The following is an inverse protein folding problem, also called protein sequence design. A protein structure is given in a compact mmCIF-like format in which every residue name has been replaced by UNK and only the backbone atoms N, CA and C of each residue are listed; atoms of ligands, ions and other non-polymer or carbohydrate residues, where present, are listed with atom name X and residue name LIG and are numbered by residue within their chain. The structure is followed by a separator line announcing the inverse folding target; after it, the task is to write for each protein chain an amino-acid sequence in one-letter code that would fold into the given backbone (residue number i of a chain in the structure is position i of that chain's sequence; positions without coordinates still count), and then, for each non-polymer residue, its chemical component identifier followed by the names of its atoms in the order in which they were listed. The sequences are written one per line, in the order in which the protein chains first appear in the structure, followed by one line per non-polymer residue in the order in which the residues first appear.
data_IF_850396276309
#
_entry.id   IF_850396276309
#
_cell.length_a   1.000
_cell.length_b   1.000
_cell.length_c   1.000
_cell.angle_alpha   90.00
_cell.angle_beta   90.00
_cell.angle_gamma   90.00
#
_symmetry.space_group_name_H-M   'P 1'
#
loop_
_entity.id
_entity.type
_entity.pdbx_description
1 polymer ?
#
# COMPACT_ATOMS: atom_id res chain seq x y z
N UNK A 1 -68.79 -102.89 5.47
CA UNK A 1 -67.56 -103.24 5.80
C UNK A 1 -66.68 -102.48 4.51
N UNK A 2 -66.64 -101.25 4.49
CA UNK A 2 -65.49 -100.73 4.75
C UNK A 2 -64.22 -100.44 3.40
N UNK A 3 -64.47 -99.53 3.18
CA UNK A 3 -63.17 -99.05 1.76
C UNK A 3 -62.21 -98.64 2.36
N UNK A 4 -61.09 -98.62 1.08
CA UNK A 4 -59.96 -97.76 0.62
C UNK A 4 -59.78 -97.42 -0.87
N UNK A 5 -59.76 -95.66 -0.27
CA UNK A 5 -59.70 -95.50 -2.42
C UNK A 5 -58.16 -95.46 -2.25
N UNK A 6 -57.82 -94.90 -3.43
CA UNK A 6 -55.90 -95.04 -4.05
C UNK A 6 -55.63 -93.66 -3.72
N UNK A 7 -54.55 -93.99 -3.40
CA UNK A 7 -53.39 -93.06 -3.01
C UNK A 7 -53.10 -92.04 -4.26
N UNK A 8 -53.93 -90.76 -4.10
CA UNK A 8 -53.04 -90.09 -5.31
C UNK A 8 -51.92 -89.12 -4.44
N UNK A 9 -51.05 -89.10 -5.11
CA UNK A 9 -49.02 -88.49 -4.67
C UNK A 9 -49.97 -87.08 -4.96
N UNK A 10 -49.96 -86.02 -4.77
CA UNK A 10 -49.66 -84.73 -4.78
C UNK A 10 -48.45 -84.44 -5.04
N UNK A 11 -47.84 -83.84 -6.27
CA UNK A 11 -46.51 -83.35 -6.14
C UNK A 11 -45.93 -82.37 -5.29
N UNK A 12 -44.96 -82.52 -4.20
CA UNK A 12 -44.58 -81.03 -3.19
C UNK A 12 -44.73 -79.62 -4.29
N UNK A 13 -45.33 -78.99 -3.37
CA UNK A 13 -45.24 -77.44 -3.95
C UNK A 13 -44.08 -77.12 -4.65
N UNK A 14 -43.59 -77.66 -4.01
CA UNK A 14 -41.97 -76.50 -4.17
C UNK A 14 -40.77 -77.71 -4.91
N UNK A 15 -41.35 -78.66 -5.72
CA UNK A 15 -40.70 -79.73 -6.57
C UNK A 15 -40.09 -78.89 -7.75
N UNK A 16 -39.23 -78.59 -8.24
CA UNK A 16 -38.74 -77.89 -9.16
C UNK A 16 -38.05 -79.18 -10.18
N UNK A 17 -38.58 -79.90 -10.80
CA UNK A 17 -38.03 -81.39 -11.91
C UNK A 17 -37.16 -80.85 -13.18
N UNK A 18 -37.43 -79.37 -12.98
CA UNK A 18 -36.72 -79.08 -14.63
C UNK A 18 -35.60 -77.94 -14.31
N UNK A 19 -35.43 -77.96 -12.77
CA UNK A 19 -34.43 -76.77 -12.43
C UNK A 19 -34.21 -75.33 -13.15
N UNK A 20 -35.45 -74.56 -13.57
CA UNK A 20 -35.47 -73.89 -14.39
C UNK A 20 -35.64 -72.44 -13.15
N UNK A 21 -36.21 -72.53 -11.91
CA UNK A 21 -36.48 -71.76 -10.67
C UNK A 21 -35.52 -70.62 -10.35
N UNK A 22 -34.14 -71.52 -10.15
CA UNK A 22 -33.34 -71.91 -9.54
C UNK A 22 -32.00 -70.58 -10.12
N UNK A 23 -31.84 -70.64 -11.21
CA UNK A 23 -31.50 -69.63 -12.14
C UNK A 23 -32.16 -68.03 -12.20
N UNK A 24 -33.45 -68.43 -12.35
CA UNK A 24 -34.24 -67.53 -12.66
C UNK A 24 -34.64 -66.09 -11.55
N UNK A 25 -34.28 -67.13 -10.05
CA UNK A 25 -34.22 -66.39 -8.78
C UNK A 25 -32.86 -65.80 -8.30
N UNK A 26 -31.91 -66.12 -8.97
CA UNK A 26 -30.26 -66.06 -9.01
C UNK A 26 -30.08 -64.59 -9.71
N UNK A 27 -31.12 -64.49 -10.84
CA UNK A 27 -30.96 -63.29 -11.92
C UNK A 27 -31.77 -62.30 -11.40
N UNK A 28 -32.79 -62.56 -10.85
CA UNK A 28 -33.77 -61.67 -10.41
C UNK A 28 -32.96 -61.18 -8.73
N UNK A 29 -32.24 -61.53 -8.18
CA UNK A 29 -31.43 -61.12 -7.26
C UNK A 29 -30.25 -60.11 -7.48
N UNK A 30 -29.81 -60.47 -8.76
CA UNK A 30 -28.64 -60.11 -9.33
C UNK A 30 -29.13 -58.29 -9.79
N UNK A 31 -30.32 -58.45 -10.88
CA UNK A 31 -30.85 -57.21 -11.07
C UNK A 31 -30.93 -56.13 -9.83
N UNK A 32 -31.89 -56.88 -8.89
CA UNK A 32 -31.91 -56.19 -7.79
C UNK A 32 -30.89 -55.96 -7.34
N UNK A 33 -29.79 -56.45 -6.58
CA UNK A 33 -28.25 -56.00 -6.19
C UNK A 33 -27.47 -55.02 -6.54
N UNK A 34 -27.64 -55.13 -8.06
CA UNK A 34 -27.33 -53.80 -8.88
C UNK A 34 -27.99 -52.61 -8.63
N UNK A 35 -29.48 -52.75 -8.79
CA UNK A 35 -30.20 -51.62 -8.74
C UNK A 35 -29.85 -50.56 -7.59
N UNK A 36 -29.85 -51.94 -6.57
CA UNK A 36 -30.24 -51.10 -5.19
C UNK A 36 -28.52 -50.53 -5.10
N UNK A 37 -27.19 -51.15 -5.43
CA UNK A 37 -26.13 -50.73 -5.28
C UNK A 37 -26.06 -48.94 -6.11
N UNK A 38 -26.72 -49.28 -7.33
CA UNK A 38 -27.01 -48.03 -8.26
C UNK A 38 -27.49 -47.24 -7.34
N UNK A 39 -28.83 -46.86 -7.11
CA UNK A 39 -29.29 -46.27 -6.14
C UNK A 39 -28.80 -45.97 -4.88
N UNK A 40 -28.09 -46.68 -4.61
CA UNK A 40 -27.29 -46.36 -3.09
C UNK A 40 -26.19 -45.26 -3.54
N UNK A 41 -25.55 -45.56 -4.44
CA UNK A 41 -24.06 -44.52 -5.37
C UNK A 41 -24.96 -43.34 -5.47
N UNK A 42 -26.10 -43.07 -6.19
CA UNK A 42 -26.87 -41.82 -6.82
C UNK A 42 -27.68 -41.53 -5.62
N UNK A 43 -27.94 -42.02 -4.25
CA UNK A 43 -28.44 -41.45 -2.68
C UNK A 43 -26.89 -41.14 -2.51
N UNK A 44 -25.74 -41.32 -2.09
CA UNK A 44 -24.41 -40.79 -1.75
C UNK A 44 -24.19 -39.64 -2.37
N UNK A 45 -24.30 -39.94 -3.76
CA UNK A 45 -24.00 -38.82 -4.46
C UNK A 45 -24.82 -37.49 -3.96
N UNK A 46 -26.02 -37.56 -4.16
CA UNK A 46 -27.11 -36.48 -3.73
C UNK A 46 -26.45 -35.84 -2.32
N UNK A 47 -25.49 -36.59 -1.48
CA UNK A 47 -25.15 -36.03 0.26
C UNK A 47 -24.17 -35.04 -0.11
N UNK A 48 -23.45 -34.90 -1.43
CA UNK A 48 -22.30 -34.41 -1.83
C UNK A 48 -22.26 -33.56 -2.44
N UNK A 49 -23.49 -33.50 -3.16
CA UNK A 49 -24.21 -31.54 -3.76
C UNK A 49 -24.32 -31.03 -3.19
N UNK A 50 -23.70 -30.15 -2.27
CA UNK A 50 -23.86 -28.87 -1.73
C UNK A 50 -25.04 -28.18 -2.23
N UNK A 51 -25.73 -27.91 -1.61
CA UNK A 51 -27.43 -27.06 -1.77
C UNK A 51 -26.83 -25.29 -2.41
N UNK A 52 -26.13 -25.27 -3.32
CA UNK A 52 -26.34 -23.88 -4.07
C UNK A 52 -27.66 -23.41 -4.38
N UNK A 53 -27.57 -22.83 -3.04
CA UNK A 53 -28.47 -21.41 -2.51
C UNK A 53 -27.71 -20.20 -4.04
N UNK A 54 -28.67 -20.50 -4.72
CA UNK A 54 -28.75 -18.91 -5.93
C UNK A 54 -29.02 -18.04 -4.99
N UNK A 55 -28.54 -16.96 -4.27
CA UNK A 55 -29.44 -15.97 -3.40
C UNK A 55 -29.30 -15.48 -4.29
N UNK A 56 -30.72 -14.31 -4.53
CA UNK A 56 -30.32 -12.64 -5.63
C UNK A 56 -29.77 -12.12 -4.98
N UNK A 57 -29.33 -11.45 -6.05
CA UNK A 57 -28.04 -9.97 -5.92
C UNK A 57 -28.25 -9.31 -4.80
N UNK A 58 -29.62 -9.04 -4.72
CA UNK A 58 -30.06 -8.35 -3.66
C UNK A 58 -29.79 -8.70 -2.46
N UNK A 59 -30.44 -9.98 -2.24
CA UNK A 59 -30.19 -10.86 -0.79
C UNK A 59 -28.56 -10.61 -0.51
N UNK A 60 -27.90 -10.98 -1.34
CA UNK A 60 -26.29 -10.85 -1.04
C UNK A 60 -25.90 -9.85 -0.65
N UNK A 61 -26.34 -8.82 -1.19
CA UNK A 61 -25.57 -7.48 -1.18
C UNK A 61 -26.65 -6.68 -0.15
N UNK A 62 -28.11 -7.33 0.52
CA UNK A 62 -28.37 -6.94 1.71
C UNK A 62 -27.67 -7.74 2.81
N UNK A 63 -27.04 -9.13 3.00
CA UNK A 63 -26.50 -9.33 3.89
C UNK A 63 -25.23 -9.20 4.02
N UNK A 64 -24.52 -8.72 2.67
CA UNK A 64 -23.37 -7.86 3.07
C UNK A 64 -23.27 -6.65 3.92
N UNK A 65 -24.12 -5.86 3.45
CA UNK A 65 -24.72 -4.59 3.98
C UNK A 65 -24.89 -4.85 5.58
N UNK A 66 -25.74 -5.80 5.86
CA UNK A 66 -26.31 -5.77 7.59
C UNK A 66 -25.08 -6.55 8.18
N UNK A 67 -24.15 -7.49 7.54
CA UNK A 67 -22.94 -7.77 8.03
C UNK A 67 -21.76 -6.49 8.19
N UNK A 68 -21.46 -5.94 6.90
CA UNK A 68 -20.44 -4.44 7.17
C UNK A 68 -20.92 -3.53 8.43
N UNK A 69 -23.20 -3.31 8.66
CA UNK A 69 -23.63 -3.21 9.69
C UNK A 69 -23.30 -3.54 11.27
N UNK A 70 -23.19 -4.63 10.92
CA UNK A 70 -22.92 -5.61 12.66
C UNK A 70 -21.61 -5.39 12.31
N UNK A 71 -20.48 -5.82 11.78
CA UNK A 71 -19.51 -5.44 12.25
C UNK A 71 -18.77 -4.42 13.10
N UNK A 72 -18.40 -4.37 13.77
CA UNK A 72 -17.96 -3.00 14.55
C UNK A 72 -16.94 -2.06 13.33
N UNK A 73 -16.73 -0.63 12.92
CA UNK A 73 -16.80 -0.32 11.99
C UNK A 73 -15.11 -0.84 12.12
N UNK A 74 -14.24 -1.18 11.47
CA UNK A 74 -12.62 -1.45 11.70
C UNK A 74 -12.19 0.36 11.85
N UNK A 75 -13.07 0.95 10.76
CA UNK A 75 -12.15 2.86 11.02
C UNK A 75 -12.48 2.89 12.59
N UNK A 76 -13.05 2.71 13.28
CA UNK A 76 -12.76 2.98 15.13
C UNK A 76 -11.80 2.28 15.54
N UNK A 77 -11.32 1.41 15.09
CA UNK A 77 -10.02 1.01 15.50
C UNK A 77 -8.28 1.87 14.85
N UNK A 78 -8.44 2.72 16.11
CA UNK A 78 -6.97 3.21 15.40
C UNK A 78 -6.11 2.39 15.79
N UNK A 79 -4.97 2.28 14.94
CA UNK A 79 -4.08 1.41 14.96
C UNK A 79 -2.95 2.06 15.99
N UNK A 80 -2.12 1.00 16.65
CA UNK A 80 -1.22 1.68 17.36
C UNK A 80 -0.17 2.12 16.87
N UNK A 81 0.35 2.23 15.40
CA UNK A 81 0.91 3.28 14.39
C UNK A 81 -0.02 4.44 14.74
N UNK A 82 -0.68 4.56 14.48
CA UNK A 82 -1.83 6.07 14.21
C UNK A 82 -1.59 6.76 15.21
N UNK A 83 -0.72 6.54 16.58
CA UNK A 83 -0.90 7.18 17.79
C UNK A 83 0.58 8.04 17.96
N UNK A 84 1.64 7.40 17.07
CA UNK A 84 2.90 7.53 16.98
C UNK A 84 3.63 8.91 17.74
N UNK A 85 2.72 9.78 16.45
CA UNK A 85 2.91 11.52 17.24
C UNK A 85 2.82 11.53 18.14
N UNK A 86 2.01 11.48 19.46
CA UNK A 86 1.96 11.49 20.49
C UNK A 86 2.93 11.30 21.12
N UNK A 87 3.63 9.99 21.13
CA UNK A 87 5.30 9.56 21.58
C UNK A 87 6.02 11.06 21.27
N UNK A 88 6.43 10.92 20.19
CA UNK A 88 6.82 12.08 19.77
C UNK A 88 6.93 13.30 19.91
N UNK A 89 5.67 13.84 20.45
CA UNK A 89 5.67 15.17 21.23
C UNK A 89 5.77 15.20 22.39
N UNK A 90 5.40 13.71 23.01
CA UNK A 90 5.80 14.19 24.50
C UNK A 90 7.35 14.26 24.33
N UNK A 91 8.20 13.70 23.92
CA UNK A 91 9.36 13.37 23.79
C UNK A 91 9.93 14.29 23.51
N UNK A 92 9.80 15.28 22.54
CA UNK A 92 9.80 16.75 22.60
C UNK A 92 9.93 17.83 23.48
N UNK A 93 8.47 17.59 24.09
CA UNK A 93 8.28 18.22 25.36
C UNK A 93 9.45 18.34 26.46
N UNK A 94 9.18 17.03 26.33
CA UNK A 94 10.75 16.56 27.59
C UNK A 94 11.55 17.05 27.44
N UNK A 95 12.18 16.97 26.58
CA UNK A 95 13.35 17.30 25.86
C UNK A 95 13.51 18.47 25.89
N UNK A 96 12.52 19.77 25.73
CA UNK A 96 12.55 20.87 26.23
C UNK A 96 12.61 21.38 27.85
N UNK A 97 11.86 20.70 28.55
CA UNK A 97 11.84 20.90 29.93
C UNK A 97 13.18 20.71 30.59
N UNK A 98 14.30 19.56 30.04
CA UNK A 98 15.58 19.17 30.39
C UNK A 98 16.61 20.07 29.54
N UNK A 99 16.28 20.85 28.96
CA UNK A 99 17.30 21.95 28.33
C UNK A 99 16.77 23.20 28.99
N UNK A 100 18.11 23.41 30.06
CA UNK A 100 17.90 24.69 30.35
C UNK A 100 17.90 25.69 29.47
N UNK A 101 17.56 27.12 29.76
CA UNK A 101 17.70 28.04 28.98
C UNK A 101 19.14 28.77 28.25
N UNK A 102 19.22 27.72 27.48
CA UNK A 102 20.63 27.58 26.45
C UNK A 102 21.07 29.53 25.44
N UNK A 103 22.33 29.52 26.00
CA UNK A 103 22.81 31.24 25.48
C UNK A 103 22.63 30.56 24.34
N UNK A 104 21.65 31.43 23.57
CA UNK A 104 21.60 31.86 22.46
C UNK A 104 22.40 31.72 21.39
N UNK A 105 22.89 30.92 20.60
CA UNK A 105 23.89 31.05 19.50
C UNK A 105 23.43 32.36 18.57
N UNK A 106 24.40 32.56 18.16
CA UNK A 106 24.07 33.99 17.31
C UNK A 106 23.77 33.23 15.79
N UNK A 107 22.47 33.31 15.54
CA UNK A 107 22.05 32.37 13.87
C UNK A 107 22.88 33.13 12.94
N UNK A 108 23.84 32.21 12.54
CA UNK A 108 24.37 32.40 11.50
C UNK A 108 23.40 33.10 9.88
N UNK A 109 23.57 33.76 9.52
CA UNK A 109 22.84 34.92 8.05
C UNK A 109 22.15 33.58 7.52
N UNK A 110 20.91 33.20 7.93
CA UNK A 110 20.13 32.48 7.50
C UNK A 110 19.23 32.84 5.49
N UNK A 111 20.58 31.78 4.59
CA UNK A 111 19.74 32.61 3.02
C UNK A 111 18.27 32.75 3.47
N UNK A 112 17.90 33.94 2.98
CA UNK A 112 16.34 34.42 2.56
C UNK A 112 15.52 33.37 2.01
N UNK A 113 14.88 32.32 2.39
CA UNK A 113 14.03 31.07 1.44
C UNK A 113 13.47 32.08 0.50
N UNK A 114 13.31 31.44 -1.02
CA UNK A 114 12.61 32.42 -1.69
C UNK A 114 10.91 32.31 -1.66
N UNK A 115 10.29 33.88 -2.20
CA UNK A 115 9.28 33.41 -2.13
C UNK A 115 8.54 32.68 -3.39
N UNK A 116 8.14 32.15 -3.40
CA UNK A 116 7.25 30.72 -4.50
C UNK A 116 6.67 30.14 -3.93
N UNK A 117 5.04 29.65 -3.95
CA UNK A 117 4.39 28.94 -3.65
C UNK A 117 4.99 27.19 -4.48
N UNK A 118 5.13 26.58 -3.11
CA UNK A 118 5.41 24.83 -3.89
C UNK A 118 4.42 24.47 -4.28
N UNK A 119 4.42 23.52 -5.35
CA UNK A 119 3.04 22.88 -5.47
C UNK A 119 4.08 21.16 -6.73
N UNK A 120 4.07 21.03 -6.10
CA UNK A 120 5.32 19.40 -6.23
C UNK A 120 3.97 18.38 -6.85
N UNK A 121 4.55 18.57 -8.10
CA UNK A 121 4.09 16.55 -8.62
C UNK A 121 4.85 15.63 -8.39
N UNK A 122 4.48 14.34 -7.83
CA UNK A 122 5.12 13.04 -8.29
C UNK A 122 4.36 12.48 -9.53
N UNK A 123 5.73 11.97 -10.34
CA UNK A 123 5.60 11.19 -11.74
C UNK A 123 6.13 10.24 -11.64
N UNK A 124 5.26 8.65 -12.02
CA UNK A 124 5.87 7.63 -11.81
C UNK A 124 6.08 7.49 -13.79
N UNK A 125 7.38 6.58 -13.81
CA UNK A 125 7.84 6.66 -15.07
C UNK A 125 6.85 5.61 -15.86
N UNK A 126 6.79 5.63 -16.90
CA UNK A 126 6.44 4.68 -17.50
C UNK A 126 4.87 4.56 -17.63
N UNK A 127 3.91 5.29 -16.70
CA UNK A 127 2.67 5.11 -16.55
C UNK A 127 2.57 6.43 -17.32
N UNK A 128 1.34 5.98 -18.08
CA UNK A 128 0.58 6.39 -19.06
C UNK A 128 -0.48 7.59 -18.49
N UNK A 129 -0.78 7.44 -17.22
CA UNK A 129 -1.91 8.07 -16.73
C UNK A 129 -1.36 9.27 -15.53
N UNK A 130 0.08 9.25 -15.37
CA UNK A 130 0.87 10.05 -15.24
C UNK A 130 1.44 11.24 -16.38
N UNK A 131 1.78 11.01 -17.21
CA UNK A 131 2.08 11.78 -18.36
C UNK A 131 0.65 12.42 -18.72
N UNK A 132 -0.04 11.87 -18.86
CA UNK A 132 -1.52 12.33 -19.55
C UNK A 132 -1.85 13.36 -18.39
N UNK A 133 -2.26 13.26 -17.07
CA UNK A 133 -2.65 14.27 -16.06
C UNK A 133 -1.82 15.21 -15.67
N UNK A 134 -0.09 14.94 -15.56
CA UNK A 134 0.49 16.23 -15.73
C UNK A 134 0.09 17.23 -17.00
N UNK A 135 -0.06 16.90 -17.97
CA UNK A 135 -0.15 17.87 -19.10
C UNK A 135 -1.40 18.07 -19.20
N UNK A 136 -2.53 17.67 -18.83
CA UNK A 136 -3.66 18.19 -18.25
C UNK A 136 -3.38 19.29 -17.06
N UNK A 137 -2.95 18.90 -16.01
CA UNK A 137 -2.89 19.93 -14.51
C UNK A 137 -1.25 20.72 -14.59
N UNK A 138 -0.41 20.92 -15.64
CA UNK A 138 0.84 21.53 -15.72
C UNK A 138 0.74 23.04 -15.07
N UNK A 139 -0.27 23.58 -15.74
CA UNK A 139 -0.38 25.10 -15.03
C UNK A 139 -0.71 25.32 -13.50
N UNK A 140 -0.81 24.36 -12.84
CA UNK A 140 -1.49 24.62 -11.36
C UNK A 140 -0.37 23.53 -10.69
N UNK A 141 0.65 22.81 -11.56
CA UNK A 141 1.87 23.07 -11.27
C UNK A 141 3.46 23.33 -11.11
N UNK A 142 4.01 23.54 -9.74
CA UNK A 142 5.55 24.65 -10.16
C UNK A 142 6.75 24.00 -10.11
N UNK A 143 6.50 21.96 -9.81
CA UNK A 143 7.75 21.55 -9.79
C UNK A 143 7.57 20.48 -9.93
N UNK A 144 7.82 19.31 -10.86
CA UNK A 144 7.50 18.17 -10.93
C UNK A 144 8.68 16.84 -10.65
N UNK A 145 8.31 15.88 -10.01
CA UNK A 145 9.39 15.06 -8.78
C UNK A 145 9.02 13.84 -9.95
N UNK A 146 9.79 13.33 -11.00
CA UNK A 146 9.80 12.08 -11.44
C UNK A 146 10.94 11.25 -11.12
N UNK A 147 10.98 10.08 -10.89
CA UNK A 147 11.59 8.53 -10.77
C UNK A 147 12.21 8.17 -11.36
N UNK A 148 13.76 9.00 -11.04
CA UNK A 148 14.97 8.56 -12.55
C UNK A 148 16.11 8.62 -11.55
N UNK A 149 16.59 8.08 -10.63
CA UNK A 149 17.79 7.66 -9.77
C UNK A 149 17.16 6.72 -8.92
N UNK A 150 17.93 5.84 -8.77
CA UNK A 150 18.16 4.68 -7.65
C UNK A 150 19.39 4.17 -7.44
N UNK A 151 19.76 4.05 -6.26
CA UNK A 151 21.13 3.80 -5.68
C UNK A 151 20.92 2.81 -5.34
N UNK A 152 22.10 2.36 -6.33
CA UNK A 152 21.77 0.51 -6.54
C UNK A 152 22.83 -0.74 -5.24
N UNK A 153 23.67 0.21 -4.86
CA UNK A 153 24.49 -0.23 -4.35
C UNK A 153 25.44 0.29 -3.39
N UNK A 154 26.05 -0.14 -1.89
CA UNK A 154 26.82 0.77 -1.30
C UNK A 154 28.12 1.56 -1.67
N UNK A 155 28.59 0.98 -2.99
CA UNK A 155 29.80 1.97 -3.71
C UNK A 155 29.22 3.27 -4.02
N UNK A 156 27.91 3.50 -4.29
CA UNK A 156 26.98 4.71 -5.08
C UNK A 156 26.42 4.68 -6.14
N UNK A 157 26.69 3.65 -6.87
CA UNK A 157 26.27 3.43 -8.73
C UNK A 157 24.97 4.10 -8.35
N UNK A 158 24.66 4.37 -9.60
CA UNK A 158 23.31 4.80 -10.00
C UNK A 158 22.93 4.18 -10.70
N UNK A 159 21.28 3.51 -10.70
CA UNK A 159 20.45 3.25 -12.02
C UNK A 159 19.68 4.67 -12.33
N UNK A 160 19.55 4.64 -13.74
CA UNK A 160 19.10 5.92 -14.10
C UNK A 160 17.99 5.55 -15.33
N UNK A 161 16.61 6.40 -14.70
CA UNK A 161 15.56 5.71 -15.69
C UNK A 161 15.06 7.07 -16.09
N UNK A 162 15.25 8.02 -17.24
CA UNK A 162 15.20 9.38 -17.56
C UNK A 162 14.17 9.33 -18.37
N UNK A 163 12.63 9.98 -18.66
CA UNK A 163 11.68 10.24 -19.30
C UNK A 163 12.12 11.59 -20.30
N UNK A 164 12.80 11.75 -21.50
CA UNK A 164 12.87 12.95 -22.22
C UNK A 164 11.94 13.15 -22.44
N UNK A 165 10.63 12.71 -22.83
CA UNK A 165 9.46 13.72 -23.17
C UNK A 165 9.12 14.85 -21.50
N UNK A 166 9.39 14.61 -20.54
CA UNK A 166 9.32 15.21 -19.41
C UNK A 166 10.38 16.62 -19.63
N UNK A 167 11.53 16.79 -20.33
CA UNK A 167 12.49 17.45 -20.40
C UNK A 167 11.83 18.49 -21.55
N UNK A 168 11.24 18.19 -22.43
CA UNK A 168 10.51 18.88 -23.26
C UNK A 168 9.04 19.60 -22.46
N UNK A 169 8.28 18.63 -21.80
CA UNK A 169 7.13 19.60 -21.33
C UNK A 169 7.65 20.35 -20.15
N UNK A 170 8.38 19.89 -19.30
CA UNK A 170 8.63 21.00 -18.30
C UNK A 170 9.25 22.12 -18.67
N UNK A 171 10.32 22.13 -19.71
CA UNK A 171 10.64 23.52 -20.49
C UNK A 171 9.39 24.41 -21.36
N UNK A 172 8.57 23.70 -21.60
CA UNK A 172 7.48 24.71 -22.50
C UNK A 172 6.49 24.75 -21.41
N UNK A 173 6.73 24.25 -20.33
CA UNK A 173 5.26 24.64 -19.46
C UNK A 173 5.99 25.55 -18.17
N UNK A 174 7.28 25.58 -18.40
CA UNK A 174 8.37 26.96 -16.73
C UNK A 174 7.89 25.76 -15.98
N UNK A 175 7.89 24.57 -15.58
CA UNK A 175 7.83 24.26 -14.65
C UNK A 175 9.50 23.36 -13.85
N UNK A 176 9.63 23.46 -12.75
CA UNK A 176 11.34 23.43 -12.60
C UNK A 176 11.22 21.49 -12.18
N UNK A 177 11.75 20.80 -13.08
CA UNK A 177 12.53 19.89 -12.98
C UNK A 177 13.23 19.13 -11.27
N UNK A 178 12.47 17.94 -10.57
CA UNK A 178 13.17 17.91 -9.24
C UNK A 178 13.48 16.47 -9.50
N UNK A 179 14.20 16.04 -10.35
CA UNK A 179 13.97 14.01 -10.19
C UNK A 179 14.51 13.93 -8.78
N UNK A 180 13.44 12.19 -8.49
CA UNK A 180 13.56 11.89 -7.20
C UNK A 180 14.59 10.66 -7.23
N UNK A 181 15.64 10.88 -6.22
CA UNK A 181 16.22 9.79 -6.03
C UNK A 181 16.33 9.21 -4.32
N UNK A 182 15.73 7.77 -5.15
CA UNK A 182 15.68 6.80 -4.50
C UNK A 182 16.63 5.33 -3.71
N UNK A 183 16.36 5.02 -2.64
CA UNK A 183 16.99 3.31 -2.65
C UNK A 183 15.81 2.39 -2.77
N UNK A 184 14.95 2.49 -3.39
CA UNK A 184 14.13 1.38 -4.08
C UNK A 184 14.60 0.71 -5.32
N UNK A 185 14.75 -0.72 -4.80
CA UNK A 185 14.90 -1.85 -6.05
C UNK A 185 13.44 -2.65 -6.62
N UNK A 186 13.04 -2.07 -7.41
CA UNK A 186 11.87 -2.85 -7.25
C UNK A 186 10.71 -2.91 -6.57
N UNK A 187 10.61 -3.62 -5.81
CA UNK A 187 9.67 -3.46 -4.36
C UNK A 187 10.67 -3.98 -3.34
N UNK A 188 11.97 -3.94 -3.57
CA UNK A 188 12.57 -3.56 -2.61
C UNK A 188 13.37 -2.17 -1.95
N UNK A 189 13.39 -1.73 -0.79
CA UNK A 189 14.43 -0.93 0.13
C UNK A 189 15.67 -1.55 -0.27
N UNK A 190 16.81 -0.31 -0.16
CA UNK A 190 17.89 -0.98 -0.22
C UNK A 190 18.53 -0.06 0.86
N UNK A 191 18.67 -0.21 2.69
CA UNK A 191 19.03 0.51 3.11
C UNK A 191 20.49 0.57 3.41
N UNK A 192 21.27 -0.63 3.13
CA UNK A 192 23.17 -0.80 2.97
C UNK A 192 23.24 -0.45 1.99
N UNK A 193 22.83 0.52 0.97
CA UNK A 193 23.55 1.05 -0.23
C UNK A 193 23.76 2.70 0.68
N UNK A 194 22.35 3.24 0.90
CA UNK A 194 22.88 4.50 1.64
C UNK A 194 23.55 4.30 2.52
N UNK A 195 23.30 3.67 3.73
CA UNK A 195 24.67 3.42 4.85
C UNK A 195 25.89 3.45 4.64
N UNK A 196 26.21 2.78 3.63
CA UNK A 196 27.60 1.95 3.24
C UNK A 196 28.00 3.43 2.20
N UNK A 197 27.26 4.03 1.47
CA UNK A 197 27.53 5.77 0.92
C UNK A 197 28.11 6.40 1.86
N UNK A 198 27.43 6.43 3.24
CA UNK A 198 26.95 7.92 3.99
C UNK A 198 28.18 7.20 5.04
N UNK A 199 28.30 6.41 4.91
CA UNK A 199 29.67 5.92 6.20
C UNK A 199 30.87 5.85 5.27
N UNK A 200 31.00 5.86 3.96
CA UNK A 200 31.93 5.29 3.47
C UNK A 200 33.11 6.25 2.87
N UNK A 201 34.19 6.29 2.17
CA UNK A 201 35.55 7.16 2.22
C UNK A 201 34.98 8.36 1.52
N UNK A 202 35.57 9.30 2.07
CA UNK A 202 35.20 11.01 0.86
C UNK A 202 35.10 10.24 -0.03
N UNK A 203 36.50 9.86 -0.99
CA UNK A 203 36.25 10.13 -2.20
C UNK A 203 35.17 9.02 -3.21
N UNK A 204 34.37 8.26 -2.36
CA UNK A 204 33.19 7.29 -2.60
C UNK A 204 32.24 8.41 -2.58
N UNK A 205 32.29 9.17 -1.46
CA UNK A 205 30.81 10.21 -1.50
C UNK A 205 30.86 11.27 -2.55
N UNK A 206 32.35 11.81 -2.86
CA UNK A 206 32.49 12.76 -4.21
C UNK A 206 32.26 11.97 -5.39
N UNK A 207 32.59 10.75 -5.59
CA UNK A 207 32.01 10.19 -7.38
C UNK A 207 30.44 9.85 -7.07
N UNK A 208 29.55 9.70 -5.88
CA UNK A 208 28.33 9.40 -5.60
C UNK A 208 27.79 10.84 -6.45
N UNK A 209 28.48 11.83 -5.67
CA UNK A 209 27.72 13.65 -6.16
C UNK A 209 28.09 13.64 -7.13
N UNK A 210 29.09 13.64 -7.88
CA UNK A 210 29.29 14.22 -9.02
C UNK A 210 28.39 13.54 -10.41
N UNK A 211 28.22 12.37 -9.64
CA UNK A 211 26.91 11.25 -10.70
C UNK A 211 25.62 11.72 -10.48
N UNK A 212 25.28 12.33 -9.59
CA UNK A 212 23.80 12.88 -9.21
C UNK A 212 24.02 14.12 -9.93
N UNK A 213 25.32 14.99 -10.16
CA UNK A 213 25.25 16.25 -10.32
C UNK A 213 25.41 16.30 -12.03
N UNK A 214 26.01 15.21 -12.48
CA UNK A 214 26.06 15.10 -14.15
C UNK A 214 24.84 14.10 -14.62
N UNK A 215 23.86 13.98 -13.85
CA UNK A 215 22.35 13.58 -13.97
C UNK A 215 21.77 15.13 -14.65
N UNK A 216 21.57 15.98 -13.23
CA UNK A 216 20.64 17.24 -13.02
C UNK A 216 21.13 18.40 -14.20
N UNK A 217 22.66 18.46 -14.32
CA UNK A 217 23.21 18.93 -15.12
C UNK A 217 22.89 18.72 -16.81
N UNK A 218 22.54 17.13 -17.35
CA UNK A 218 21.99 16.66 -18.46
C UNK A 218 20.83 17.48 -18.62
N UNK A 219 20.32 16.69 -17.33
CA UNK A 219 18.55 17.20 -17.50
C UNK A 219 18.17 18.61 -17.33
N UNK A 220 19.00 19.55 -17.08
CA UNK A 220 18.67 20.92 -16.41
C UNK A 220 17.47 21.21 -15.14
N UNK A 221 17.70 20.45 -14.35
CA UNK A 221 17.20 20.27 -13.25
C UNK A 221 17.31 21.49 -12.49
N UNK A 222 16.23 21.37 -11.90
CA UNK A 222 16.31 22.74 -10.44
C UNK A 222 17.24 21.82 -9.19
N UNK A 223 17.32 20.75 -9.03
CA UNK A 223 17.79 20.42 -8.00
C UNK A 223 17.21 18.82 -7.90
N UNK A 224 16.90 17.79 -7.04
CA UNK A 224 16.77 16.63 -6.39
C UNK A 224 16.38 16.20 -5.35
N UNK A 225 15.03 15.75 -5.24
CA UNK A 225 14.49 15.28 -4.03
C UNK A 225 14.88 14.01 -3.43
N UNK A 226 15.51 13.36 -2.21
CA UNK A 226 15.63 12.07 -1.89
C UNK A 226 14.80 12.00 -0.94
N UNK A 227 14.65 10.48 -1.75
CA UNK A 227 13.58 9.32 -0.71
C UNK A 227 14.39 8.46 -0.13
N UNK A 228 14.86 8.49 1.06
CA UNK A 228 15.62 7.36 1.33
C UNK A 228 15.37 6.67 2.44
N UNK A 229 14.58 5.39 2.83
CA UNK A 229 13.96 5.02 3.76
C UNK A 229 14.66 3.41 4.06
N UNK A 230 13.76 3.67 5.44
CA UNK A 230 14.13 2.05 6.37
C UNK A 230 15.58 1.95 6.49
N UNK A 231 16.62 3.51 6.76
CA UNK A 231 17.54 3.49 7.14
C UNK A 231 17.56 3.22 8.99
N UNK A 232 19.00 2.32 9.28
CA UNK A 232 18.90 2.10 10.60
C UNK A 232 19.17 3.53 11.23
N UNK A 233 19.19 4.20 12.28
CA UNK A 233 19.21 5.13 13.02
C UNK A 233 20.62 5.53 13.70
N UNK A 234 21.09 4.31 14.22
CA UNK A 234 22.63 4.05 14.15
C UNK A 234 23.51 5.08 13.39
N UNK A 235 23.38 5.04 11.99
CA UNK A 235 24.03 5.90 11.03
C UNK A 235 23.51 7.34 10.98
N UNK A 236 22.78 7.65 11.62
CA UNK A 236 22.08 8.85 11.26
C UNK A 236 23.25 10.38 11.79
N UNK A 237 24.23 9.88 12.72
CA UNK A 237 25.29 10.91 12.55
C UNK A 237 26.21 10.91 11.11
N UNK A 238 26.64 10.01 10.65
CA UNK A 238 27.34 9.84 8.94
C UNK A 238 26.25 10.07 8.08
N UNK A 239 25.07 9.71 8.26
CA UNK A 239 23.67 10.14 6.82
C UNK A 239 23.58 11.58 7.01
N UNK A 240 23.77 12.07 8.11
CA UNK A 240 23.91 13.75 8.68
C UNK A 240 24.90 14.54 7.81
N UNK A 241 25.69 14.13 7.98
CA UNK A 241 27.14 14.65 7.40
C UNK A 241 27.27 14.45 6.03
N UNK A 242 26.81 13.45 5.14
CA UNK A 242 26.78 13.08 3.73
C UNK A 242 25.93 14.19 3.71
N UNK A 243 24.42 14.30 4.01
CA UNK A 243 23.48 14.79 3.05
C UNK A 243 23.98 16.76 3.46
N UNK A 244 24.57 16.77 4.46
CA UNK A 244 25.01 18.16 4.35
C UNK A 244 26.22 18.14 3.45
N UNK A 245 26.97 17.88 3.31
CA UNK A 245 28.01 17.53 2.30
C UNK A 245 27.72 17.55 0.82
N UNK A 246 26.82 16.77 0.51
CA UNK A 246 26.17 16.58 -0.45
C UNK A 246 25.06 18.09 -0.51
N UNK A 247 24.30 18.88 0.14
CA UNK A 247 23.70 19.99 0.19
C UNK A 247 24.62 21.06 -0.53
N UNK A 248 25.63 21.00 0.04
CA UNK A 248 26.97 21.89 -0.01
C UNK A 248 27.48 21.71 -2.23
N UNK A 249 27.30 21.07 -2.13
CA UNK A 249 27.91 20.38 -3.25
C UNK A 249 26.92 20.59 -4.63
N UNK A 250 25.78 20.74 -3.91
CA UNK A 250 24.46 20.94 -5.00
C UNK A 250 23.96 22.20 -5.34
N UNK A 251 24.37 23.32 -3.92
CA UNK A 251 24.65 24.51 -3.73
C UNK A 251 25.61 25.43 -5.03
N UNK A 252 26.38 24.76 -4.57
CA UNK A 252 27.58 25.23 -5.72
C UNK A 252 27.38 25.04 -7.35
N UNK A 253 26.28 24.36 -7.65
CA UNK A 253 25.81 24.34 -8.65
C UNK A 253 24.48 25.05 -8.93
N UNK A 254 24.35 25.13 -8.09
CA UNK A 254 22.97 25.88 -8.15
C UNK A 254 22.05 25.20 -8.51
N UNK A 255 21.86 24.23 -7.61
CA UNK A 255 20.77 22.77 -7.44
C UNK A 255 20.20 23.06 -5.96
N UNK A 256 18.97 22.88 -6.11
CA UNK A 256 17.92 22.39 -4.28
C UNK A 256 18.35 20.62 -4.07
N UNK A 257 18.33 20.99 -2.66
CA UNK A 257 18.51 19.42 -1.72
C UNK A 257 17.13 19.83 -1.41
N UNK A 258 15.94 18.79 -1.15
CA UNK A 258 14.86 18.10 -0.97
C UNK A 258 14.70 16.98 -0.35
N UNK A 259 14.14 16.58 1.07
CA UNK A 259 14.12 15.05 1.48
C UNK A 259 13.25 15.00 1.87
N UNK A 260 12.34 14.04 1.30
CA UNK A 260 11.44 13.44 1.82
C UNK A 260 11.40 12.89 3.01
N UNK A 261 10.68 13.00 4.18
CA UNK A 261 10.52 12.47 5.65
C UNK A 261 8.87 11.99 5.75
N UNK A 262 9.06 10.48 6.35
CA UNK A 262 8.44 9.16 6.52
C UNK A 262 8.18 9.57 7.97
N UNK A 263 6.86 9.95 8.07
CA UNK A 263 6.28 10.51 9.61
C UNK A 263 6.42 9.11 10.38
N UNK A 264 7.20 8.68 11.44
CA UNK A 264 7.06 7.54 11.91
C UNK A 264 7.65 6.69 12.93
N UNK A 265 8.25 5.50 13.04
CA UNK A 265 9.11 4.58 13.75
C UNK A 265 10.59 5.47 12.94
N UNK A 266 10.71 5.49 12.05
CA UNK A 266 11.55 6.01 11.40
C UNK A 266 12.31 7.10 11.66
N UNK A 267 11.52 8.28 12.12
CA UNK A 267 11.92 9.46 12.25
C UNK A 267 13.05 9.84 12.49
N UNK A 268 13.51 8.78 13.26
CA UNK A 268 15.06 9.15 14.52
C UNK A 268 16.44 9.36 13.46
N UNK A 269 16.16 8.73 12.49
CA UNK A 269 17.52 8.74 11.48
C UNK A 269 17.90 10.27 10.93
N UNK A 270 16.50 11.23 10.63
CA UNK A 270 17.17 12.44 10.38
C UNK A 270 17.49 12.96 11.50
N UNK A 271 18.63 14.30 11.37
CA UNK A 271 18.56 15.17 12.64
C UNK A 271 18.31 16.40 11.80
N UNK A 272 17.00 17.07 11.98
CA UNK A 272 16.22 18.21 11.65
C UNK A 272 17.44 19.66 12.10
N UNK A 273 17.92 19.88 13.15
CA UNK A 273 18.05 21.03 13.39
C UNK A 273 19.84 21.23 13.38
N UNK A 274 20.78 20.03 12.48
CA UNK A 274 21.67 20.09 11.08
C UNK A 274 21.24 20.44 10.22
N UNK A 275 20.34 19.65 9.68
CA UNK A 275 20.45 19.62 8.34
C UNK A 275 19.04 20.55 7.84
N UNK A 276 18.03 21.63 8.43
CA UNK A 276 17.43 22.57 8.24
C UNK A 276 18.11 24.20 7.54
N UNK A 277 19.27 23.98 8.11
CA UNK A 277 20.28 25.28 7.59
C UNK A 277 20.53 25.26 6.24
N UNK A 278 20.68 23.80 5.59
CA UNK A 278 21.34 23.34 4.48
C UNK A 278 20.49 23.04 3.49
N UNK A 279 19.66 22.18 3.69
CA UNK A 279 18.41 21.64 2.85
C UNK A 279 17.34 23.10 2.87
N UNK A 280 17.38 22.09 1.43
CA UNK A 280 16.11 23.70 0.74
C UNK A 280 14.68 23.62 1.44
N UNK A 281 14.30 22.62 1.08
CA UNK A 281 13.05 21.75 1.59
C UNK A 281 12.97 20.42 2.21
N UNK A 282 11.77 19.95 3.25
CA UNK A 282 11.28 18.97 3.49
C UNK A 282 10.38 18.46 2.85
N UNK A 283 10.26 17.20 2.83
CA UNK A 283 8.54 16.94 2.03
C UNK A 283 7.87 15.94 2.94
N UNK A 284 7.54 16.03 3.58
CA UNK A 284 6.18 15.38 4.72
C UNK A 284 5.70 14.80 3.98
N UNK A 285 5.83 13.44 3.90
CA UNK A 285 4.89 12.41 3.30
C UNK A 285 3.86 12.07 4.40
N UNK A 286 3.01 12.66 4.58
CA UNK A 286 1.10 12.36 5.24
C UNK A 286 0.62 11.32 4.56
N UNK A 287 0.69 10.54 4.47
CA UNK A 287 -0.11 9.38 3.85
C UNK A 287 0.58 8.06 4.43
N UNK A 288 -0.01 6.87 3.61
CA UNK A 288 -0.14 5.40 4.38
C UNK A 288 0.53 5.26 5.78
N UNK A 289 -0.47 5.66 6.66
CA UNK A 289 -0.73 5.72 7.87
C UNK A 289 -1.23 4.11 8.37
N UNK A 290 -1.89 3.74 7.54
CA UNK A 290 -2.54 2.40 7.01
C UNK A 290 -1.84 1.72 6.00
N UNK A 291 -0.88 0.35 5.72
CA UNK A 291 -0.19 -0.39 4.83
C UNK A 291 -0.92 -1.34 4.40
N UNK A 292 -0.42 -1.78 2.77
CA UNK A 292 -1.23 -2.78 1.51
C UNK A 292 -0.86 -3.79 2.75
N UNK A 293 0.05 -3.91 3.60
CA UNK A 293 0.32 -5.59 4.92
C UNK A 293 -0.63 -5.20 5.89
N UNK A 294 -1.20 -4.04 6.65
CA UNK A 294 -1.47 -3.85 7.86
C UNK A 294 -3.46 -4.08 7.79
N UNK A 295 -4.11 -4.57 8.49
CA UNK A 295 -5.59 -4.78 8.94
C UNK A 295 -6.31 -3.23 7.80
N UNK A 296 -7.20 -3.41 7.18
CA UNK A 296 -7.80 -2.05 7.14
C UNK A 296 -8.43 -0.88 7.70
N UNK A 297 -7.97 0.18 7.06
CA UNK A 297 -7.73 1.20 7.92
C UNK A 297 -7.95 2.58 7.12
N UNK A 298 -7.83 3.46 7.54
CA UNK A 298 -7.18 4.78 6.49
C UNK A 298 -5.85 4.99 6.51
N UNK A 299 -5.88 5.51 5.37
CA UNK A 299 -4.47 5.86 4.95
C UNK A 299 -3.58 7.44 5.37
N UNK A 300 -5.10 8.15 5.54
CA UNK A 300 -4.19 9.25 6.69
C UNK A 300 -5.38 10.04 6.98
N UNK A 301 -5.83 9.17 7.98
CA UNK A 301 -6.94 9.62 9.24
C UNK A 301 -6.64 11.68 9.39
N UNK A 302 -7.92 11.88 9.48
CA UNK A 302 -7.82 13.61 10.60
C UNK A 302 -6.35 13.76 11.08
N UNK A 303 -6.54 12.73 12.44
CA UNK A 303 -6.03 12.89 14.10
C UNK A 303 -4.62 12.76 13.60
N UNK A 304 -4.21 11.42 13.03
CA UNK A 304 -2.85 11.10 12.57
C UNK A 304 -2.47 12.15 11.58
N UNK A 305 -2.66 12.95 10.33
CA UNK A 305 -2.26 14.10 9.83
C UNK A 305 -2.63 15.12 10.48
N UNK A 306 -3.21 15.63 11.15
CA UNK A 306 -3.23 16.93 11.96
C UNK A 306 -1.91 16.89 13.05
N UNK A 307 -1.97 15.45 13.50
CA UNK A 307 -0.88 15.54 14.73
C UNK A 307 0.23 14.90 14.46
N UNK A 308 0.53 14.76 13.27
CA UNK A 308 1.66 14.65 12.59
C UNK A 308 2.45 16.40 12.23
N UNK A 309 1.36 16.60 11.46
CA UNK A 309 2.15 18.25 10.86
C UNK A 309 2.08 19.55 12.11
N UNK A 310 1.68 18.96 13.46
CA UNK A 310 1.70 19.78 14.36
C UNK A 310 3.35 19.49 14.67
N UNK A 311 3.76 17.77 14.92
CA UNK A 311 5.19 17.58 15.25
C UNK A 311 6.02 18.07 14.52
N UNK A 312 5.85 17.84 13.18
CA UNK A 312 7.01 18.13 12.23
C UNK A 312 7.19 19.81 12.28
N UNK A 313 5.91 20.81 12.17
CA UNK A 313 6.21 22.37 11.87
C UNK A 313 6.37 22.80 13.20
N UNK A 314 5.83 22.08 14.35
CA UNK A 314 6.25 22.94 15.89
C UNK A 314 7.52 23.02 15.99
N UNK A 315 8.57 24.50 15.57
CA UNK A 315 9.48 24.97 16.14
C UNK A 315 10.68 24.65 14.93
N UNK A 316 9.71 24.72 13.70
CA UNK A 316 10.59 24.46 12.16
C UNK A 316 10.27 25.55 11.93
N UNK A 317 10.94 25.84 10.13
CA UNK A 317 10.44 26.71 9.78
C UNK A 317 9.56 26.48 9.21
N UNK A 318 8.23 26.52 8.95
CA UNK A 318 7.30 26.32 8.56
C UNK A 318 7.26 26.47 6.94
N UNK A 319 7.77 27.63 6.17
CA UNK A 319 8.00 27.78 4.74
C UNK A 319 9.19 26.71 3.85
N UNK A 320 9.88 25.43 4.96
CA UNK A 320 10.69 24.87 4.74
C UNK A 320 10.04 23.64 4.29
N UNK A 321 8.79 23.27 4.79
CA UNK A 321 7.79 22.16 4.26
C UNK A 321 6.94 22.02 3.47
N UNK A 322 6.81 20.99 2.63
CA UNK A 322 5.62 20.89 1.97
C UNK A 322 5.24 19.46 2.71
N UNK A 323 3.58 19.69 1.87
CA UNK A 323 2.84 18.38 2.49
C UNK A 323 2.60 17.80 1.30
N UNK A 324 3.00 16.49 1.68
CA UNK A 324 2.54 15.92 0.43
C UNK A 324 1.30 14.38 0.71
N UNK A 325 0.66 14.58 -0.02
CA UNK A 325 -0.63 13.50 -0.43
C UNK A 325 -1.02 13.07 -1.08
N UNK A 326 -1.43 11.60 -0.72
CA UNK A 326 -1.48 10.12 -1.65
C UNK A 326 -2.61 10.49 -2.51
N UNK A 327 -2.96 9.79 -3.70
CA UNK A 327 -4.01 9.93 -4.64
C UNK A 327 -4.33 8.42 -5.41
N UNK A 328 -4.32 7.50 -4.29
CA UNK A 328 -4.17 6.33 -4.75
C UNK A 328 -5.13 5.70 -3.56
N UNK A 329 -5.72 4.27 -3.48
CA UNK A 329 -6.41 3.74 -2.11
C UNK A 329 -5.70 2.04 -2.14
N UNK A 330 -6.60 1.46 -1.30
CA UNK A 330 -6.15 -0.10 -1.12
C UNK A 330 -7.37 -0.59 -0.89
N UNK A 331 -7.78 -1.78 -1.83
CA UNK A 331 -8.88 -3.03 -2.12
C UNK A 331 -7.78 -3.93 -0.82
N UNK A 332 -8.56 -4.46 0.29
CA UNK A 332 -8.03 -5.20 1.00
C UNK A 332 -9.31 -6.59 1.25
N UNK A 333 -8.97 -7.10 0.53
CA UNK A 333 -9.65 -8.77 0.87
C UNK A 333 -9.71 -9.15 2.46
N UNK A 334 -10.94 -9.43 2.84
CA UNK A 334 -10.35 -9.44 4.29
C UNK A 334 -10.36 -11.08 4.60
N UNK A 335 -9.61 -11.04 5.62
CA UNK A 335 -8.50 -12.11 5.89
C UNK A 335 -7.38 -12.73 4.61
N UNK A 336 -6.93 -11.60 3.78
CA UNK A 336 -6.07 -11.45 3.00
C UNK A 336 -4.72 -11.59 3.65
N UNK A 337 -3.67 -11.37 3.13
CA UNK A 337 -2.11 -11.32 3.41
C UNK A 337 -1.87 -9.72 2.95
N UNK A 338 -2.09 -9.29 2.11
CA UNK A 338 -2.08 -7.80 1.34
C UNK A 338 -2.93 -7.51 0.68
N UNK A 339 -3.09 -6.47 0.74
CA UNK A 339 -3.90 -5.44 0.02
C UNK A 339 -3.81 -4.87 -1.72
N UNK A 340 -4.50 -4.92 -2.05
CA UNK A 340 -4.47 -4.20 -3.75
C UNK A 340 -4.25 -2.76 -3.89
N UNK A 341 -3.08 -2.49 -4.06
CA UNK A 341 -3.05 -0.56 -4.55
C UNK A 341 -3.78 -0.39 -5.74
N UNK A 342 -5.40 0.38 -5.55
CA UNK A 342 -5.36 0.59 -6.59
C UNK A 342 -5.52 2.40 -6.84
N UNK A 343 -6.08 2.77 -7.89
CA UNK A 343 -6.10 4.54 -8.25
C UNK A 343 -7.90 4.67 -8.20
N UNK A 344 -7.67 6.17 -7.32
CA UNK A 344 -9.53 6.93 -7.43
C UNK A 344 -10.26 5.64 -8.85
N UNK A 345 -10.04 6.20 -9.42
CA UNK A 345 -10.99 5.56 -10.58
C UNK A 345 -11.53 4.29 -10.84
N UNK A 346 -9.98 3.19 -10.19
CA UNK A 346 -10.79 1.92 -9.97
C UNK A 346 -11.55 1.67 -8.47
N UNK A 347 -11.16 2.39 -7.26
CA UNK A 347 -12.13 2.60 -6.19
C UNK A 347 -13.90 2.98 -6.91
N UNK A 348 -13.74 3.99 -7.53
CA UNK A 348 -15.22 4.35 -7.99
C UNK A 348 -15.84 3.08 -8.56
N UNK A 349 -15.22 2.32 -9.91
CA UNK A 349 -15.14 1.71 -10.48
C UNK A 349 -15.96 0.33 -9.55
N UNK A 350 -15.14 -0.55 -8.60
CA UNK A 350 -15.31 -1.22 -7.54
C UNK A 350 -16.41 -0.82 -7.00
N UNK A 351 -16.88 0.64 -6.35
CA UNK A 351 -17.87 1.60 -5.81
C UNK A 351 -19.24 1.00 -6.71
N UNK A 352 -19.10 1.43 -8.19
CA UNK A 352 -20.23 1.47 -9.11
C UNK A 352 -20.80 -0.61 -9.09
N UNK A 353 -19.92 -1.10 -9.42
CA UNK A 353 -20.42 -2.49 -9.87
C UNK A 353 -20.23 -3.04 -8.66
N UNK A 354 -20.16 -2.94 -7.20
CA UNK A 354 -21.07 -3.26 -6.21
C UNK A 354 -21.92 -2.73 -5.64
N UNK A 355 -22.79 -1.14 -6.62
CA UNK A 355 -24.01 -0.84 -6.23
C UNK A 355 -23.40 -0.05 -5.23
N UNK A 356 -22.60 0.44 -4.51
CA UNK A 356 -22.48 1.56 -3.38
C UNK A 356 -22.93 2.84 -3.95
N UNK A 357 -24.20 3.31 -3.41
CA UNK A 357 -24.46 4.59 -3.63
C UNK A 357 -23.53 5.75 -3.09
N UNK A 358 -22.58 5.71 -2.30
CA UNK A 358 -21.82 6.50 -1.64
C UNK A 358 -20.78 6.03 -0.50
N UNK A 359 -19.69 6.71 -0.89
CA UNK A 359 -18.62 5.92 0.15
C UNK A 359 -19.03 6.68 1.70
N UNK A 360 -18.65 6.02 2.54
CA UNK A 360 -18.75 6.54 4.21
C UNK A 360 -17.65 7.68 4.30
N UNK A 361 -17.84 9.12 4.98
CA UNK A 361 -16.67 9.67 5.32
C UNK A 361 -17.40 10.15 6.55
N UNK A 362 -16.76 9.48 7.89
CA UNK A 362 -17.15 10.00 8.90
C UNK A 362 -16.26 9.91 10.20
N UNK A 363 -16.52 10.67 11.02
CA UNK A 363 -15.40 11.05 12.53
C UNK A 363 -15.16 9.25 12.56
N UNK A 364 -14.45 8.57 13.69
CA UNK A 364 -13.28 9.67 13.85
C UNK A 364 -12.08 10.00 12.95
N UNK A 365 -11.84 8.81 11.23
CA UNK A 365 -10.95 9.63 10.68
C UNK A 365 -10.92 9.95 9.89
N UNK A 366 -12.68 10.48 9.10
CA UNK A 366 -12.47 11.12 8.09
C UNK A 366 -11.85 11.13 6.59
N UNK A 367 -11.05 9.74 6.84
CA UNK A 367 -11.03 9.13 5.13
C UNK A 367 -12.38 8.34 4.86
N UNK A 368 -12.22 8.84 3.04
CA UNK A 368 -13.60 7.83 2.69
C UNK A 368 -13.13 6.29 2.61
N UNK A 369 -14.26 5.46 2.81
CA UNK A 369 -13.95 4.21 2.25
C UNK A 369 -15.63 3.53 2.01
N UNK A 370 -15.54 2.28 1.69
CA UNK A 370 -16.42 1.55 1.44
C UNK A 370 -16.15 0.20 1.66
N UNK A 371 -17.54 -1.16 2.00
CA UNK A 371 -17.30 -2.24 2.19
C UNK A 371 -17.95 -2.81 1.41
N UNK A 372 -17.45 -3.37 0.23
CA UNK A 372 -18.72 -4.43 -0.65
C UNK A 372 -18.16 -6.21 -0.49
N UNK A 373 -18.61 -6.73 -0.99
CA UNK A 373 -18.72 -8.74 -1.17
C UNK A 373 -18.91 -8.98 -2.25
N UNK A 374 -17.82 -9.64 -3.38
CA UNK A 374 -17.60 -10.46 -3.94
C UNK A 374 -17.70 -11.68 -4.03
N UNK A 375 -18.47 -12.39 -4.76
CA UNK A 375 -18.56 -13.78 -4.58
C UNK A 375 -18.69 -14.31 -2.72
N UNK A 376 -17.71 -14.99 -2.37
CA UNK A 376 -17.84 -15.23 -0.89
C UNK A 376 -16.49 -14.17 -0.07
N UNK A 377 -16.26 -13.45 -0.59
CA UNK A 377 -15.50 -12.73 -0.17
C UNK A 377 -15.68 -11.29 0.43
N UNK A 378 -15.06 -10.93 1.40
CA UNK A 378 -15.67 -9.54 2.00
C UNK A 378 -14.29 -9.10 1.61
N UNK A 379 -15.06 -7.19 1.29
CA UNK A 379 -13.88 -6.37 0.53
C UNK A 379 -13.89 -5.00 1.51
N UNK A 380 -12.82 -4.11 1.53
CA UNK A 380 -12.79 -3.43 2.21
C UNK A 380 -11.85 -2.45 1.95
N UNK A 381 -12.71 -0.71 1.27
CA UNK A 381 -11.68 -0.01 0.43
C UNK A 381 -11.83 1.33 1.02
N UNK A 382 -10.38 1.34 1.25
CA UNK A 382 -9.91 3.04 1.98
C UNK A 382 -8.90 3.77 1.06
N UNK A 383 -9.57 4.66 1.00
CA UNK A 383 -8.56 5.90 -0.54
C UNK A 383 -8.61 7.20 -0.13
N UNK A 384 -7.80 8.43 -0.81
CA UNK A 384 -7.21 8.92 -0.39
C UNK A 384 -8.48 10.29 -1.39
#
# INVERSE_FOLDING_TARGET
MSGFPPEEVTPFVFSDPTGKRWPRLRLVLLIGGVLFFLGTVLFVQTLFVAPHMNVPFSLRQLKGQLKALQKKNPAGQLSPGSLLWQKFSAARLAARNLAAPAPTTSPRPRKKPPDNEVRLAFYINGDSDSYASLQQHAAQITHVCPEWMTVTNGMGDLQIDGDTRLLKLAATKGIALMPLLTNLMGDAWQPEAIENLAHGPPSRQDRFIQSVLAVLRSAKAAGVVIDWQQIDPAYKKALTKFIDKFADALHDDNKELWLCVQPGQELDYIDFDVLADNIDRFVAMLFDETSDTDPPGPLASRSWFEGWLRVLLQDSNTRQWIIAIGSYGYDWTIGGKKAETISFSEAMSRANDAEIKSAEVQGPSFSPYFYFQDEDKEHAVWFL
#
